data_IF_929766540965
#
_entry.id   IF_929766540965
#
_cell.length_a   1.000
_cell.length_b   1.000
_cell.length_c   1.000
_cell.angle_alpha   90.00
_cell.angle_beta   90.00
_cell.angle_gamma   90.00
#
_symmetry.space_group_name_H-M   'P 1'
#
loop_
_entity.id
_entity.type
_entity.pdbx_description
1 polymer ?
#
# COMPACT_ATOMS: atom_id res chain seq x y z
N UNK A 1 -24.15 -9.99 10.85
CA UNK A 1 -22.95 -9.42 11.18
C UNK A 1 -22.10 -8.80 10.18
N UNK A 2 -21.06 -7.98 10.23
CA UNK A 2 -20.16 -7.48 9.47
C UNK A 2 -19.47 -8.54 9.02
N UNK A 3 -19.53 -8.62 7.14
CA UNK A 3 -18.22 -9.72 6.64
C UNK A 3 -16.85 -8.95 6.85
N UNK A 4 -16.07 -9.84 6.76
CA UNK A 4 -14.91 -9.18 6.97
C UNK A 4 -13.83 -9.66 5.95
N UNK A 5 -12.86 -9.23 4.79
CA UNK A 5 -12.21 -10.08 4.13
C UNK A 5 -10.74 -10.01 4.48
N UNK A 6 -9.84 -11.00 4.94
CA UNK A 6 -8.45 -10.43 5.81
C UNK A 6 -7.46 -10.89 4.24
N UNK A 7 -7.71 -11.47 3.35
CA UNK A 7 -6.22 -11.43 2.56
C UNK A 7 -6.31 -10.45 0.94
N UNK A 8 -5.41 -9.69 1.72
CA UNK A 8 -4.81 -8.51 0.65
C UNK A 8 -5.13 -9.54 -0.85
N UNK A 9 -4.60 -10.38 -1.10
CA UNK A 9 -4.62 -10.83 -2.64
C UNK A 9 -6.17 -10.79 -3.05
N UNK A 10 -6.92 -11.44 -2.46
CA UNK A 10 -8.59 -11.52 -2.67
C UNK A 10 -9.32 -10.46 -3.03
N UNK A 11 -8.75 -9.05 -2.12
CA UNK A 11 -9.18 -7.98 -2.55
C UNK A 11 -8.45 -7.24 -3.71
N UNK A 12 -7.59 -7.20 -3.80
CA UNK A 12 -6.24 -6.78 -5.12
C UNK A 12 -7.27 -7.61 -6.30
N UNK A 13 -7.08 -8.81 -6.17
CA UNK A 13 -7.63 -9.53 -7.50
C UNK A 13 -9.21 -8.85 -8.12
N UNK A 14 -9.94 -8.50 -7.37
CA UNK A 14 -11.55 -8.24 -7.28
C UNK A 14 -11.14 -6.72 -8.39
N UNK A 15 -10.45 -5.64 -7.76
CA UNK A 15 -10.13 -4.48 -8.04
C UNK A 15 -9.40 -4.31 -9.79
N UNK A 16 -8.47 -5.82 -9.96
CA UNK A 16 -7.18 -5.73 -10.98
C UNK A 16 -8.54 -5.95 -12.02
N UNK A 17 -9.87 -7.15 -11.92
CA UNK A 17 -10.49 -7.14 -12.87
C UNK A 17 -11.23 -5.62 -13.79
N UNK A 18 -10.88 -4.42 -13.42
CA UNK A 18 -11.60 -3.34 -13.84
C UNK A 18 -10.60 -2.42 -14.46
N UNK A 19 -10.30 -2.23 -15.74
CA UNK A 19 -9.13 -1.51 -16.01
C UNK A 19 -8.65 -0.22 -15.38
N UNK A 20 -10.03 0.74 -15.42
CA UNK A 20 -9.31 1.98 -14.70
C UNK A 20 -9.30 1.84 -13.47
N UNK A 21 -9.66 0.88 -12.94
CA UNK A 21 -8.69 0.74 -11.88
C UNK A 21 -7.94 -0.42 -11.44
N UNK A 22 -7.40 -1.20 -12.12
CA UNK A 22 -6.11 -1.93 -11.92
C UNK A 22 -5.36 -1.12 -12.94
N UNK A 23 -5.62 0.21 -13.18
CA UNK A 23 -4.13 1.58 -13.61
C UNK A 23 -3.95 2.15 -12.28
N UNK A 24 -4.42 1.92 -11.70
CA UNK A 24 -4.27 2.54 -10.00
C UNK A 24 -3.67 1.68 -9.33
N UNK A 25 -3.40 0.67 -9.31
CA UNK A 25 -2.77 -0.64 -8.71
C UNK A 25 -1.77 -0.64 -8.95
N UNK A 26 -0.77 -1.12 -8.12
CA UNK A 26 0.74 -0.96 -8.38
C UNK A 26 0.83 -2.57 -8.42
N UNK A 27 1.79 -3.03 -9.61
CA UNK A 27 1.75 -4.47 -10.41
C UNK A 27 2.23 -5.07 -8.99
N UNK A 28 1.52 -6.28 -8.37
CA UNK A 28 1.35 -7.05 -7.53
C UNK A 28 0.79 -8.66 -8.03
N UNK A 29 2.19 -9.12 -7.31
CA UNK A 29 1.82 -10.68 -7.51
C UNK A 29 2.34 -11.63 -6.57
N UNK A 30 1.81 -12.74 -6.42
CA UNK A 30 2.12 -14.37 -5.23
C UNK A 30 3.68 -13.90 -5.32
N UNK A 31 4.21 -14.27 -4.24
CA UNK A 31 5.88 -14.53 -4.33
C UNK A 31 5.90 -15.40 -4.42
N UNK A 32 6.75 -15.75 -5.61
CA UNK A 32 7.73 -16.52 -5.73
C UNK A 32 9.30 -16.09 -6.33
N UNK A 33 10.35 -16.89 -6.80
CA UNK A 33 12.00 -16.39 -6.40
C UNK A 33 12.11 -15.51 -8.09
N UNK A 34 11.35 -16.10 -8.82
CA UNK A 34 10.85 -16.14 -10.08
C UNK A 34 10.81 -14.88 -10.43
N UNK A 35 9.12 -14.60 -9.90
CA UNK A 35 8.68 -13.15 -9.87
C UNK A 35 9.21 -11.71 -9.13
N UNK A 36 10.07 -12.47 -7.47
CA UNK A 36 11.20 -11.10 -6.87
C UNK A 36 12.16 -11.11 -8.21
N UNK A 37 12.59 -11.89 -8.30
CA UNK A 37 14.01 -11.59 -9.90
C UNK A 37 13.35 -10.04 -10.39
N UNK A 38 12.31 -11.31 -11.34
CA UNK A 38 11.69 -10.36 -12.25
C UNK A 38 11.24 -8.92 -11.92
N UNK A 39 10.83 -8.54 -11.10
CA UNK A 39 10.16 -7.60 -10.78
C UNK A 39 11.80 -6.43 -10.18
N UNK A 40 12.18 -6.78 -9.36
CA UNK A 40 13.78 -6.30 -9.19
C UNK A 40 14.54 -5.67 -10.30
N UNK A 41 14.40 -6.73 -11.54
CA UNK A 41 14.67 -6.47 -12.76
C UNK A 41 14.13 -5.25 -13.09
N UNK A 42 12.60 -5.30 -13.49
CA UNK A 42 12.09 -4.16 -13.81
C UNK A 42 11.66 -3.16 -13.17
N UNK A 43 11.92 -2.77 -11.71
CA UNK A 43 11.29 -1.84 -11.27
C UNK A 43 12.77 -1.36 -10.26
N UNK A 44 13.74 -2.53 -9.60
CA UNK A 44 14.72 -1.91 -9.08
C UNK A 44 14.48 -1.99 -7.32
N UNK A 45 13.30 -1.53 -6.92
CA UNK A 45 12.53 -1.72 -5.96
C UNK A 45 11.23 -2.43 -5.31
N UNK A 46 11.07 -3.31 -4.89
CA UNK A 46 9.95 -4.23 -4.28
C UNK A 46 9.45 -4.10 -2.89
N UNK A 47 7.94 -4.26 -2.62
CA UNK A 47 7.57 -4.45 -0.96
C UNK A 47 7.35 -5.84 -1.40
N UNK A 48 7.87 -6.73 -0.17
CA UNK A 48 7.56 -7.84 -0.06
C UNK A 48 6.24 -7.75 1.47
N UNK A 49 5.32 -8.21 1.30
CA UNK A 49 3.95 -8.21 2.44
C UNK A 49 3.12 -9.43 2.58
N UNK A 50 3.45 -9.42 3.91
CA UNK A 50 1.86 -10.67 4.38
C UNK A 50 0.86 -10.89 3.53
N UNK A 51 0.22 -11.89 2.64
CA UNK A 51 -1.35 -11.85 2.42
C UNK A 51 -2.07 -11.18 3.54
N UNK A 52 -2.23 -11.80 4.63
CA UNK A 52 -2.78 -11.77 5.84
C UNK A 52 -1.97 -10.85 6.60
N UNK A 53 -2.97 -10.36 7.87
CA UNK A 53 -2.06 -9.31 9.18
C UNK A 53 -2.36 -8.02 8.50
N UNK A 54 -2.08 -7.46 9.83
CA UNK A 54 -2.11 -6.01 9.63
C UNK A 54 -1.23 -5.15 10.26
N UNK A 55 -0.84 -3.90 10.30
CA UNK A 55 -0.22 -2.97 10.64
C UNK A 55 1.28 -3.02 10.22
N UNK A 56 1.73 -3.04 9.02
CA UNK A 56 2.99 -3.10 8.67
C UNK A 56 3.50 -4.20 8.97
N UNK A 57 3.32 -5.30 9.72
CA UNK A 57 4.29 -6.33 10.43
C UNK A 57 4.50 -7.35 9.01
N UNK A 58 6.19 -7.79 8.94
CA UNK A 58 6.48 -8.86 7.90
C UNK A 58 6.46 -7.70 6.68
N UNK A 59 6.73 -6.77 6.62
CA UNK A 59 7.00 -5.80 5.35
C UNK A 59 8.58 -5.71 5.28
N UNK A 60 8.84 -5.96 3.74
CA UNK A 60 10.45 -5.92 3.42
C UNK A 60 10.27 -5.22 2.03
N UNK A 61 10.95 -4.10 2.23
CA UNK A 61 11.71 -3.03 0.81
C UNK A 61 12.73 -3.68 0.48
N UNK A 62 12.64 -4.25 -0.64
CA UNK A 62 13.79 -5.41 -1.42
C UNK A 62 14.29 -4.21 -2.47
N UNK A 63 15.77 -3.58 -2.77
CA UNK A 63 16.09 -2.78 -3.33
C UNK A 63 17.21 -3.68 -4.38
N UNK A 64 17.17 -3.38 -5.52
CA UNK A 64 18.60 -3.72 -5.82
C UNK A 64 20.01 -2.54 -6.21
N UNK A 65 20.85 -2.97 -6.07
CA UNK A 65 21.94 -2.11 -5.36
C UNK A 65 23.30 -2.28 -6.02
N UNK A 66 23.91 -2.02 -7.28
CA UNK A 66 24.98 -2.44 -7.95
C UNK A 66 24.78 -3.91 -8.17
N UNK A 67 25.51 -4.74 -7.85
CA UNK A 67 25.85 -6.21 -8.09
C UNK A 67 24.59 -6.99 -7.00
N UNK A 68 24.40 -6.27 -5.69
CA UNK A 68 23.56 -6.85 -4.67
C UNK A 68 22.37 -6.29 -4.80
N UNK A 69 21.86 -6.52 -3.15
CA UNK A 69 20.61 -6.09 -3.04
C UNK A 69 20.48 -5.58 -1.43
N UNK A 70 19.96 -4.54 -1.21
CA UNK A 70 19.56 -4.50 0.19
C UNK A 70 18.02 -5.05 0.63
N UNK A 71 17.87 -4.93 1.48
CA UNK A 71 16.57 -5.78 2.37
C UNK A 71 16.72 -4.64 3.85
N UNK A 72 15.13 -3.99 3.87
CA UNK A 72 14.81 -2.89 4.75
C UNK A 72 13.56 -3.78 5.38
N UNK A 73 13.88 -4.17 6.19
CA UNK A 73 12.95 -5.01 7.50
C UNK A 73 13.23 -4.68 9.22
N UNK A 74 12.11 -4.28 9.58
CA UNK A 74 11.94 -3.83 11.12
C UNK A 74 13.10 -2.67 11.57
N UNK A 75 12.82 -1.55 10.44
CA UNK A 75 14.20 -0.67 10.52
C UNK A 75 15.28 -0.88 10.32
N UNK A 76 15.62 -1.85 10.07
CA UNK A 76 17.26 -2.08 9.62
C UNK A 76 17.28 -2.57 8.42
N UNK A 77 17.76 -2.09 7.68
CA UNK A 77 18.92 -2.07 6.24
C UNK A 77 19.86 -3.46 6.45
N UNK A 78 19.55 -4.40 5.30
CA UNK A 78 20.52 -5.59 5.64
C UNK A 78 21.20 -5.33 3.68
N UNK A 79 22.66 -5.76 3.86
CA UNK A 79 23.15 -6.28 2.58
C UNK A 79 23.07 -7.61 2.21
N UNK A 80 22.57 -7.97 0.76
CA UNK A 80 23.07 -9.61 0.40
C UNK A 80 23.71 -9.32 -0.95
N UNK A 81 24.69 -10.08 -1.01
CA UNK A 81 25.96 -9.63 -1.98
C UNK A 81 25.21 -10.79 -3.45
N UNK A 82 24.19 -11.62 -3.07
CA UNK A 82 23.44 -12.33 -4.08
C UNK A 82 22.65 -12.58 -4.19
N UNK A 83 21.59 -12.83 -5.24
CA UNK A 83 20.13 -13.19 -5.13
C UNK A 83 19.65 -14.24 -4.19
N UNK A 84 21.00 -15.63 -4.31
CA UNK A 84 20.46 -16.43 -3.47
C UNK A 84 20.98 -16.02 -1.58
N UNK A 85 21.62 -15.00 -1.34
CA UNK A 85 21.83 -14.61 -0.24
C UNK A 85 20.31 -13.78 0.69
N UNK A 86 20.23 -13.05 -0.45
CA UNK A 86 18.67 -11.92 -0.58
C UNK A 86 17.49 -13.00 -0.15
N UNK A 87 16.96 -14.45 -1.08
CA UNK A 87 16.47 -15.58 -0.82
C UNK A 87 15.94 -15.57 0.69
N UNK A 88 17.35 -16.09 0.82
CA UNK A 88 17.33 -17.29 1.83
C UNK A 88 17.19 -16.18 3.50
N UNK A 89 17.19 -14.86 2.99
CA UNK A 89 16.60 -13.63 4.13
C UNK A 89 15.50 -13.71 4.18
N UNK A 90 14.92 -13.04 3.20
CA UNK A 90 13.71 -13.24 2.97
C UNK A 90 12.37 -14.77 3.13
N UNK A 91 12.93 -15.73 2.88
CA UNK A 91 12.58 -17.07 3.48
C UNK A 91 12.55 -17.33 5.33
N UNK A 92 13.47 -16.87 5.49
CA UNK A 92 13.72 -16.41 6.90
C UNK A 92 12.71 -15.60 7.79
N UNK A 93 12.65 -14.51 7.31
CA UNK A 93 11.97 -13.20 7.54
C UNK A 93 10.24 -13.86 7.24
N UNK A 94 10.22 -14.34 6.16
CA UNK A 94 8.85 -14.98 5.98
C UNK A 94 8.15 -16.33 6.53
N UNK A 95 8.96 -17.23 7.33
CA UNK A 95 8.63 -18.31 8.00
C UNK A 95 7.65 -19.02 7.62
N UNK A 96 7.55 -19.52 6.10
CA UNK A 96 6.63 -20.52 5.57
C UNK A 96 5.33 -19.16 5.07
N UNK A 97 4.80 -18.07 5.80
CA UNK A 97 3.92 -17.38 5.38
C UNK A 97 3.87 -17.27 3.57
N UNK A 98 2.84 -16.70 3.17
CA UNK A 98 2.03 -16.61 1.93
C UNK A 98 2.47 -15.42 2.16
N UNK A 99 2.98 -14.36 1.22
CA UNK A 99 3.56 -13.34 0.67
C UNK A 99 3.13 -12.49 -0.60
N UNK A 100 2.65 -11.46 -0.95
CA UNK A 100 2.76 -10.88 -1.91
C UNK A 100 4.15 -10.01 -2.38
N UNK A 101 4.75 -9.95 -3.27
CA UNK A 101 5.81 -9.01 -3.92
C UNK A 101 4.53 -7.72 -4.69
N UNK A 102 5.01 -6.39 -4.42
CA UNK A 102 4.20 -5.59 -5.25
C UNK A 102 5.34 -4.29 -5.54
N UNK A 103 5.30 -3.42 -6.20
CA UNK A 103 5.76 -3.06 -7.22
C UNK A 103 6.19 -1.43 -5.50
N UNK A 104 7.56 -1.07 -5.61
CA UNK A 104 7.91 0.12 -4.67
C UNK A 104 7.18 1.41 -5.23
N UNK A 105 6.40 2.09 -5.18
CA UNK A 105 5.87 3.65 -5.80
C UNK A 105 6.58 4.33 -5.20
N UNK A 106 7.86 5.44 -5.56
CA UNK A 106 8.08 6.43 -4.97
C UNK A 106 6.97 7.72 -4.83
N UNK A 107 6.83 7.32 -3.66
CA UNK A 107 5.60 8.55 -2.69
C UNK A 107 6.03 9.70 -2.52
N UNK A 108 5.14 10.59 -2.63
CA UNK A 108 5.60 12.09 -2.44
C UNK A 108 5.91 12.18 -0.72
N UNK A 109 7.14 13.17 -0.46
CA UNK A 109 7.32 13.28 0.68
C UNK A 109 7.33 14.61 1.49
N UNK A 110 7.51 14.63 2.74
CA UNK A 110 7.32 15.79 3.36
C UNK A 110 9.00 15.71 4.13
N UNK A 111 9.77 16.70 3.77
CA UNK A 111 11.12 16.39 4.47
C UNK A 111 11.67 14.98 4.48
N UNK A 112 11.95 14.64 3.15
CA UNK A 112 12.66 13.41 2.84
C UNK A 112 11.30 12.13 3.41
N UNK A 113 10.71 12.48 4.25
CA UNK A 113 9.67 11.60 4.72
C UNK A 113 8.65 10.75 3.55
N UNK A 114 8.49 9.25 3.35
CA UNK A 114 6.82 9.34 2.35
C UNK A 114 5.84 9.33 3.47
N UNK A 115 4.66 9.61 2.17
CA UNK A 115 3.32 10.53 3.01
C UNK A 115 2.46 9.52 1.70
N UNK A 116 1.48 8.83 2.60
CA UNK A 116 0.73 8.21 1.88
C UNK A 116 -1.23 9.00 2.49
N UNK A 117 -2.05 8.33 1.97
CA UNK A 117 -3.18 8.86 2.70
C UNK A 117 -4.60 7.13 3.24
N UNK A 118 -5.07 7.81 3.94
CA UNK A 118 -6.02 6.86 4.20
C UNK A 118 -7.29 7.66 4.46
N UNK A 119 -8.19 6.96 3.64
CA UNK A 119 -9.53 7.30 3.48
C UNK A 119 -10.28 6.05 4.23
N UNK A 120 -11.22 6.79 4.38
CA UNK A 120 -12.37 6.12 5.80
C UNK A 120 -13.95 5.73 5.14
N UNK A 121 -14.63 4.88 4.64
CA UNK A 121 -15.63 4.82 4.12
C UNK A 121 -16.34 3.78 4.51
N UNK A 122 -18.04 4.39 4.69
CA UNK A 122 -18.29 3.53 6.03
C UNK A 122 -20.38 3.46 5.17
N UNK A 123 -20.80 2.20 5.74
CA UNK A 123 -21.79 2.25 4.92
C UNK A 123 -22.97 2.31 6.11
N UNK A 124 -24.01 3.47 5.93
CA UNK A 124 -24.98 4.05 6.48
C UNK A 124 -26.02 3.65 6.41
N UNK A 125 -26.35 2.57 5.82
CA UNK A 125 -27.50 2.09 5.31
C UNK A 125 -27.86 2.20 4.38
N UNK A 126 -28.52 3.09 3.62
CA UNK A 126 -28.74 3.55 2.20
C UNK A 126 -27.63 3.74 1.53
N UNK A 127 -26.66 4.67 1.91
CA UNK A 127 -25.38 4.85 1.27
C UNK A 127 -24.12 4.73 2.11
N UNK A 128 -23.00 4.48 1.28
CA UNK A 128 -21.57 4.71 1.60
C UNK A 128 -21.39 5.97 1.78
N UNK A 129 -20.52 6.53 2.88
CA UNK A 129 -20.10 7.62 3.30
C UNK A 129 -18.59 8.03 3.47
N UNK A 130 -18.09 8.64 2.78
CA UNK A 130 -16.61 8.70 2.95
C UNK A 130 -16.82 9.53 4.16
N UNK A 131 -16.09 9.13 5.42
CA UNK A 131 -16.29 9.95 7.34
C UNK A 131 -14.73 10.50 7.15
N UNK A 132 -13.78 10.05 6.41
CA UNK A 132 -12.14 10.13 6.99
C UNK A 132 -11.50 10.81 5.55
N UNK A 133 -10.68 11.44 5.35
CA UNK A 133 -9.30 11.63 4.51
C UNK A 133 -8.37 12.24 5.42
N UNK A 134 -6.77 11.51 5.68
CA UNK A 134 -6.35 11.70 6.74
C UNK A 134 -4.64 11.37 5.80
N UNK A 135 -3.62 12.31 6.00
CA UNK A 135 -2.34 12.43 5.11
C UNK A 135 -1.83 11.58 6.42
N UNK A 136 -0.93 10.31 6.04
CA UNK A 136 -0.08 9.31 6.89
C UNK A 136 1.65 9.89 6.92
N UNK A 137 1.96 10.41 7.60
CA UNK A 137 3.97 10.83 6.76
C UNK A 137 4.17 10.04 8.13
N UNK A 138 5.00 9.06 7.40
CA UNK A 138 5.76 7.95 7.88
C UNK A 138 7.33 8.77 8.85
N UNK A 139 7.62 7.60 9.95
CA UNK A 139 8.38 8.23 10.70
C UNK A 139 9.75 8.17 10.33
N UNK A 140 10.41 9.11 10.58
CA UNK A 140 12.06 9.28 9.74
C UNK A 140 12.17 7.80 10.22
N UNK A 141 13.24 7.70 8.53
CA UNK A 141 14.28 6.76 8.78
C UNK A 141 13.49 5.47 8.09
N UNK A 142 11.97 5.05 8.01
CA UNK A 142 11.15 4.26 7.49
C UNK A 142 10.61 4.53 6.54
N UNK A 143 10.03 3.20 5.42
CA UNK A 143 9.49 3.50 4.21
C UNK A 143 7.91 3.17 4.61
N UNK A 144 7.92 2.75 5.36
CA UNK A 144 6.41 2.39 5.75
C UNK A 144 5.70 3.79 6.64
N UNK A 145 4.55 4.67 6.37
CA UNK A 145 3.96 5.08 6.20
C UNK A 145 2.79 4.86 8.26
N UNK A 146 2.69 3.78 8.42
CA UNK A 146 1.69 2.95 9.41
C UNK A 146 2.10 3.90 10.37
N UNK A 147 1.05 4.55 10.99
CA UNK A 147 0.65 5.05 12.24
C UNK A 147 0.84 3.98 13.27
N UNK A 148 0.83 3.01 13.02
CA UNK A 148 1.25 2.39 14.50
C UNK A 148 2.34 1.86 14.19
N UNK A 149 3.21 2.53 13.62
CA UNK A 149 5.04 2.50 13.92
C UNK A 149 5.33 3.87 14.13
N UNK A 150 4.11 4.90 14.94
CA UNK A 150 5.08 6.30 15.26
C UNK A 150 4.50 7.11 14.26
N UNK A 151 3.96 6.94 13.03
CA UNK A 151 3.62 7.75 12.01
C UNK A 151 2.63 8.79 12.69
N UNK A 152 2.92 10.23 11.83
CA UNK A 152 2.30 11.63 11.89
C UNK A 152 0.96 11.48 11.10
N UNK A 153 0.10 11.52 12.13
CA UNK A 153 -1.41 12.11 10.85
C UNK A 153 -1.54 13.32 10.84
N UNK A 154 -2.28 13.74 9.78
CA UNK A 154 -1.86 15.24 9.37
C UNK A 154 -3.37 15.64 8.32
N UNK A 155 -3.85 16.84 8.27
CA UNK A 155 -5.11 17.37 7.75
C UNK A 155 -4.58 16.90 6.23
N UNK A 156 -5.55 16.40 5.43
CA UNK A 156 -5.27 15.86 3.84
C UNK A 156 -4.83 17.34 3.14
N UNK A 157 -5.72 18.21 3.44
CA UNK A 157 -4.98 19.65 2.34
C UNK A 157 -3.67 19.99 3.04
N UNK A 158 -3.22 20.06 4.18
CA UNK A 158 -2.03 20.64 5.01
C UNK A 158 -0.94 19.63 4.13
N UNK A 159 -1.22 17.97 4.30
CA UNK A 159 -0.32 17.02 3.66
C UNK A 159 -0.10 16.93 2.26
N UNK A 160 -1.02 17.47 1.49
CA UNK A 160 -1.28 17.74 0.20
C UNK A 160 0.05 19.10 -0.30
N UNK A 161 -0.45 20.37 0.04
CA UNK A 161 0.36 21.45 0.03
C UNK A 161 1.40 21.33 0.28
N UNK A 162 1.98 20.71 1.70
CA UNK A 162 3.21 20.42 1.95
C UNK A 162 4.31 18.79 0.73
N UNK A 163 3.40 18.16 0.31
CA UNK A 163 4.22 17.23 -0.27
C UNK A 163 4.22 17.19 -2.21
N UNK A 164 2.99 18.25 -2.46
CA UNK A 164 2.59 17.99 -3.97
C UNK A 164 2.39 19.28 -4.25
N UNK A 165 2.74 19.55 -5.51
CA UNK A 165 2.48 20.89 -6.16
C UNK A 165 1.17 20.68 -7.22
N UNK A 166 -0.53 20.05 -6.45
CA UNK A 166 -1.62 19.99 -6.92
C UNK A 166 -2.94 20.49 -5.97
N UNK A 167 -3.40 20.87 -6.45
CA UNK A 167 -4.55 21.09 -5.73
C UNK A 167 -4.91 20.25 -4.75
N UNK A 168 -5.21 20.63 -3.37
CA UNK A 168 -5.83 20.08 -2.63
C UNK A 168 -7.50 19.66 -2.56
N UNK A 169 -7.73 20.36 -3.29
CA UNK A 169 -9.32 19.75 -3.43
C UNK A 169 -9.74 18.96 -4.99
N UNK A 170 -8.58 18.81 -6.03
CA UNK A 170 -8.69 18.02 -7.06
C UNK A 170 -8.27 16.59 -6.28
N UNK A 171 -7.15 16.54 -5.91
CA UNK A 171 -6.87 15.77 -5.48
C UNK A 171 -7.57 14.71 -4.33
N UNK A 172 -8.14 15.37 -3.28
CA UNK A 172 -9.24 14.95 -2.96
C UNK A 172 -10.28 13.93 -3.73
N UNK A 173 -10.91 15.33 -4.15
CA UNK A 173 -12.12 14.54 -5.56
C UNK A 173 -12.05 13.94 -5.99
N UNK A 174 -10.65 13.56 -6.50
CA UNK A 174 -10.20 12.28 -7.36
C UNK A 174 -10.08 11.03 -6.46
N UNK A 175 -9.46 11.04 -5.04
CA UNK A 175 -9.40 9.95 -4.01
C UNK A 175 -11.00 9.73 -3.64
N UNK A 176 -11.95 10.91 -3.63
CA UNK A 176 -13.40 10.48 -3.30
C UNK A 176 -13.72 9.54 -4.54
N UNK A 177 -13.70 9.73 -5.62
CA UNK A 177 -14.49 9.07 -6.60
C UNK A 177 -13.85 8.11 -6.85
N UNK A 178 -12.34 7.85 -7.13
CA UNK A 178 -11.92 5.83 -6.80
C UNK A 178 -12.30 5.36 -5.87
N UNK A 179 -12.34 5.74 -4.46
CA UNK A 179 -12.87 5.35 -3.19
C UNK A 179 -14.46 4.94 -3.38
N UNK A 180 -15.25 5.68 -3.91
CA UNK A 180 -16.86 5.14 -3.98
C UNK A 180 -16.75 4.22 -5.37
N UNK A 181 -15.98 3.84 -6.14
CA UNK A 181 -16.20 3.49 -7.37
C UNK A 181 -15.67 1.70 -6.93
N UNK A 182 -14.11 1.69 -6.40
CA UNK A 182 -13.52 0.61 -5.87
C UNK A 182 -14.75 0.12 -4.32
N UNK A 183 -15.39 0.67 -3.50
CA UNK A 183 -16.19 0.60 -2.55
C UNK A 183 -16.87 -0.37 -3.24
N UNK A 184 -17.67 0.24 -4.67
CA UNK A 184 -19.15 -0.82 -5.04
C UNK A 184 -18.56 -2.07 -5.92
N UNK A 185 -17.33 -1.79 -5.73
CA UNK A 185 -16.46 -3.55 -6.49
C UNK A 185 -16.52 -4.27 -5.66
N UNK A 186 -16.00 -3.83 -4.74
CA UNK A 186 -16.10 -4.11 -3.34
C UNK A 186 -17.10 -5.06 -3.00
N UNK A 187 -17.81 -4.86 -2.67
CA UNK A 187 -19.47 -4.40 -2.22
C UNK A 187 -19.75 -5.54 -2.73
N UNK A 188 -19.97 -6.17 -4.24
CA UNK A 188 -20.56 -6.77 -5.11
C UNK A 188 -19.67 -7.90 -5.15
N UNK A 189 -18.44 -7.89 -4.84
CA UNK A 189 -17.57 -9.21 -4.80
C UNK A 189 -17.89 -10.22 -3.06
N UNK A 190 -18.14 -8.58 -2.22
CA UNK A 190 -18.17 -9.37 -0.47
C UNK A 190 -19.20 -8.70 -0.28
N UNK A 191 -20.01 -9.35 -0.27
CA UNK A 191 -21.61 -9.14 0.52
C UNK A 191 -21.34 -8.83 1.89
N UNK A 192 -21.74 -7.98 2.41
CA UNK A 192 -22.13 -7.41 4.11
C UNK A 192 -20.98 -6.78 4.44
N UNK A 193 -19.95 -5.89 3.98
CA UNK A 193 -19.26 -5.34 4.13
C UNK A 193 -19.63 -3.62 4.80
N UNK A 194 -19.23 -3.72 6.23
CA UNK A 194 -20.17 -2.43 6.88
C UNK A 194 -19.28 -0.75 6.68
N UNK A 195 -17.62 -1.13 6.27
CA UNK A 195 -16.77 -0.21 6.18
C UNK A 195 -15.38 -0.87 5.41
N UNK A 196 -14.84 0.07 4.33
CA UNK A 196 -13.52 0.69 4.02
C UNK A 196 -12.57 1.18 4.52
N UNK A 197 -11.18 0.77 4.68
CA UNK A 197 -10.35 1.95 4.64
C UNK A 197 -9.40 1.47 3.82
N UNK A 198 -9.41 2.42 2.60
CA UNK A 198 -8.34 2.43 1.39
C UNK A 198 -7.04 3.53 2.00
N UNK A 199 -5.74 2.66 1.93
CA UNK A 199 -4.61 3.02 1.65
C UNK A 199 -3.95 3.72 0.21
N UNK A 200 -4.39 4.92 0.22
CA UNK A 200 -3.40 5.53 -1.22
C UNK A 200 -2.34 6.40 -1.33
N UNK A 201 -1.35 5.74 -1.92
CA UNK A 201 -0.29 6.48 -2.30
C UNK A 201 -0.58 7.26 -2.98
N UNK A 202 0.70 8.89 -3.07
CA UNK A 202 0.65 9.81 -3.85
C UNK A 202 1.67 9.67 -4.92
N UNK A 203 2.27 9.62 -5.93
CA UNK A 203 3.25 9.67 -6.47
C UNK A 203 4.22 11.24 -6.41
N UNK A 204 5.27 11.62 -6.80
CA UNK A 204 5.52 13.04 -7.31
C UNK A 204 5.04 13.83 -8.23
N UNK A 205 4.16 12.97 -9.19
CA UNK A 205 3.60 13.44 -10.28
C UNK A 205 1.88 13.89 -10.05
N UNK A 206 1.72 13.19 -8.83
CA UNK A 206 0.48 13.67 -8.30
C UNK A 206 -0.56 12.48 -8.82
N UNK A 207 -0.15 11.74 -8.98
CA UNK A 207 -0.53 10.22 -9.65
C UNK A 207 -1.00 9.42 -8.29
N UNK A 208 -2.12 8.72 -7.52
CA UNK A 208 -2.70 7.98 -7.18
C UNK A 208 -2.82 6.51 -7.64
N UNK A 209 -2.06 5.96 -5.89
CA UNK A 209 -1.75 4.25 -6.09
C UNK A 209 -2.71 3.82 -5.34
N UNK A 210 -3.30 2.57 -5.28
CA UNK A 210 -4.13 2.18 -4.33
C UNK A 210 -3.26 1.40 -3.47
N UNK A 211 -2.72 1.13 -2.58
CA UNK A 211 -1.40 0.08 -2.18
C UNK A 211 -2.08 -0.47 -1.17
N UNK A 212 -3.61 -0.36 -0.46
CA UNK A 212 -3.90 -1.45 0.10
C UNK A 212 -5.69 -1.04 0.31
N UNK A 213 -6.44 -2.22 0.99
CA UNK A 213 -7.78 -2.34 1.16
C UNK A 213 -8.09 -2.58 2.04
N UNK A 214 -8.66 -2.12 3.18
CA UNK A 214 -8.53 -2.86 4.72
C UNK A 214 -10.52 -2.79 5.02
N UNK A 215 -10.63 -4.41 5.33
CA UNK A 215 -12.22 -4.03 5.64
C UNK A 215 -12.71 -4.20 7.19
N UNK A 216 -12.09 -3.96 7.91
CA UNK A 216 -11.89 -3.59 9.01
C UNK A 216 -10.89 -2.67 9.57
N UNK A 217 -11.30 -1.55 8.85
CA UNK A 217 -10.21 -0.17 9.06
C UNK A 217 -10.23 0.15 11.39
N UNK A 218 -9.57 0.23 11.51
CA UNK A 218 -9.09 0.91 12.83
C UNK A 218 -8.50 2.40 12.54
#
# INVERSE_FOLDING_TARGET
>A
MSTSVADKWEKTRVLLKHGSVAARVPETRRFAPSQLSGMLARYGRVVAKPTTGTGGSGLILISKQGKGYTYHYQGSVRYAATFAALLTAVHRIRRGRSYLLQRAIPLARINGRPLDFRVKIVNKGSKWVITAIVGRLARPGLFVTNLCKGGTQLKSDMAIRRALSVSPARLKGEMRTLTHHCAGLLVQAFPGLGQLGFDYGVDNNGRIWILEVNTQPK
#
